data_IF_855899919111
#
_entry.id   IF_855899919111
#
_cell.length_a   1.000
_cell.length_b   1.000
_cell.length_c   1.000
_cell.angle_alpha   90.00
_cell.angle_beta   90.00
_cell.angle_gamma   90.00
#
_symmetry.space_group_name_H-M   'P 1'
#
loop_
_entity.id
_entity.type
_entity.pdbx_description
1 polymer ?
#
# COMPACT_ATOMS: atom_id res chain seq x y z
N UNK A 1 54.00 21.10 -43.95
CA UNK A 1 52.90 21.68 -42.75
C UNK A 1 52.83 20.68 -41.88
N UNK A 2 53.72 21.16 -40.46
CA UNK A 2 53.25 21.60 -39.26
C UNK A 2 52.55 21.28 -38.63
N UNK A 3 52.87 20.16 -37.69
CA UNK A 3 53.22 20.85 -35.84
C UNK A 3 51.85 20.89 -35.39
N UNK A 4 51.59 20.66 -34.29
CA UNK A 4 52.81 20.39 -33.06
C UNK A 4 51.45 19.77 -31.85
N UNK A 5 52.35 18.76 -30.71
CA UNK A 5 51.82 19.01 -29.04
C UNK A 5 50.26 18.80 -28.88
N UNK A 6 50.22 17.84 -27.09
CA UNK A 6 50.63 17.41 -26.44
C UNK A 6 49.92 17.88 -25.20
N UNK A 7 49.68 16.77 -24.22
CA UNK A 7 49.00 16.80 -22.62
C UNK A 7 47.73 17.79 -22.40
N UNK A 8 46.66 17.05 -21.41
CA UNK A 8 47.31 15.99 -20.09
C UNK A 8 46.69 16.34 -19.06
N UNK A 9 46.75 15.53 -17.83
CA UNK A 9 46.00 15.30 -16.64
C UNK A 9 44.40 15.62 -16.62
N UNK A 10 44.09 14.22 -15.89
CA UNK A 10 44.46 13.86 -14.97
C UNK A 10 43.26 13.04 -14.21
N UNK A 11 43.08 11.58 -13.74
CA UNK A 11 42.11 10.48 -12.90
C UNK A 11 43.58 10.62 -11.18
N UNK A 12 42.94 10.17 -10.19
CA UNK A 12 43.63 9.77 -9.53
C UNK A 12 42.36 8.12 -9.04
N UNK A 13 43.76 7.41 -8.96
CA UNK A 13 43.67 5.73 -9.02
C UNK A 13 43.63 5.51 -7.19
N UNK A 14 43.50 4.36 -6.62
CA UNK A 14 43.50 3.49 -5.35
C UNK A 14 41.94 3.05 -4.74
N UNK A 15 42.23 1.84 -4.99
CA UNK A 15 43.03 0.71 -4.71
C UNK A 15 42.50 -0.10 -3.45
N UNK A 16 42.70 -1.34 -3.49
CA UNK A 16 43.23 -2.31 -3.98
C UNK A 16 42.40 -3.70 -3.05
N UNK A 17 42.48 -4.76 -3.89
CA UNK A 17 43.22 -5.90 -3.58
C UNK A 17 42.71 -6.87 -2.42
N UNK A 18 42.10 -7.97 -2.17
CA UNK A 18 41.52 -9.16 -1.52
C UNK A 18 42.10 -10.00 -2.17
N UNK A 19 43.36 -10.61 -1.41
CA UNK A 19 43.90 -12.29 -1.97
C UNK A 19 44.10 -12.99 -0.95
N UNK A 20 44.22 -14.13 -0.70
CA UNK A 20 43.77 -15.03 -0.03
C UNK A 20 45.14 -15.51 0.94
N UNK A 21 45.33 -16.07 2.35
CA UNK A 21 45.22 -17.44 2.91
C UNK A 21 45.98 -17.02 4.40
N UNK A 22 45.32 -17.79 5.59
CA UNK A 22 45.68 -18.72 6.18
C UNK A 22 46.87 -18.21 7.40
N UNK A 23 46.39 -18.51 8.74
CA UNK A 23 47.55 -18.88 9.79
C UNK A 23 47.73 -18.58 11.00
N UNK A 24 47.28 -18.93 12.02
CA UNK A 24 47.73 -18.57 13.47
C UNK A 24 48.67 -17.56 14.26
N UNK A 25 48.50 -17.26 15.11
CA UNK A 25 48.99 -17.40 16.41
C UNK A 25 48.03 -16.01 17.67
N UNK A 26 47.78 -15.99 18.49
CA UNK A 26 48.24 -16.05 19.79
C UNK A 26 48.98 -14.77 20.57
N UNK A 27 47.73 -14.31 21.46
CA UNK A 27 48.43 -14.13 23.03
C UNK A 27 47.46 -12.96 23.95
N UNK A 28 47.13 -13.74 25.04
CA UNK A 28 46.73 -13.62 26.25
C UNK A 28 45.98 -11.97 26.77
N UNK A 29 45.04 -11.78 27.11
CA UNK A 29 44.59 -11.04 28.10
C UNK A 29 43.86 -11.70 28.99
N UNK A 30 44.11 -11.34 30.50
CA UNK A 30 43.60 -12.01 31.55
C UNK A 30 42.61 -11.57 32.20
N UNK A 31 41.62 -12.22 32.53
CA UNK A 31 40.38 -11.70 33.85
C UNK A 31 40.16 -13.07 34.82
N UNK A 32 40.30 -12.69 35.91
CA UNK A 32 39.97 -14.34 36.94
C UNK A 32 38.56 -15.15 36.77
N UNK A 33 38.42 -16.13 36.59
CA UNK A 33 37.85 -16.97 37.32
C UNK A 33 37.73 -17.51 39.23
N UNK A 34 37.08 -17.47 40.16
CA UNK A 34 37.57 -17.84 41.16
C UNK A 34 36.40 -19.30 41.02
N UNK A 35 37.00 -20.60 41.99
CA UNK A 35 35.65 -21.33 41.76
C UNK A 35 35.55 -21.90 42.92
N UNK A 36 33.78 -23.04 43.04
CA UNK A 36 33.89 -23.80 43.84
C UNK A 36 32.59 -24.07 43.85
N UNK A 37 32.43 -25.70 43.33
CA UNK A 37 31.56 -26.67 43.00
C UNK A 37 31.28 -27.63 44.28
N UNK A 38 29.71 -27.66 44.59
CA UNK A 38 29.30 -28.42 45.30
C UNK A 38 28.04 -29.26 45.04
N UNK A 39 28.11 -30.37 45.48
CA UNK A 39 27.05 -31.33 44.30
C UNK A 39 25.75 -31.15 45.56
N UNK A 40 24.71 -31.40 45.32
CA UNK A 40 23.50 -32.72 45.32
C UNK A 40 22.15 -32.42 44.93
N UNK A 41 21.91 -34.15 44.46
CA UNK A 41 20.86 -34.51 43.33
C UNK A 41 19.52 -34.96 44.56
N UNK A 42 18.49 -34.49 44.01
CA UNK A 42 17.14 -35.23 44.10
C UNK A 42 16.13 -34.95 43.02
N UNK A 43 15.46 -36.59 43.15
CA UNK A 43 14.32 -36.30 41.48
C UNK A 43 12.99 -36.52 41.79
N UNK A 44 12.23 -35.68 40.57
CA UNK A 44 10.86 -35.56 40.13
C UNK A 44 9.76 -35.56 40.82
N UNK A 45 8.32 -35.72 40.20
CA UNK A 45 7.83 -35.59 39.09
C UNK A 45 6.97 -34.61 38.65
N UNK A 46 6.63 -34.69 36.90
CA UNK A 46 5.53 -33.93 36.12
C UNK A 46 4.07 -34.28 36.37
N UNK A 47 3.29 -33.67 36.78
CA UNK A 47 2.02 -33.75 35.53
C UNK A 47 1.16 -32.61 35.69
N UNK A 48 0.87 -31.96 35.24
CA UNK A 48 -0.41 -31.13 34.91
C UNK A 48 -1.54 -31.57 33.54
N UNK A 49 -2.86 -32.07 34.03
CA UNK A 49 -3.48 -32.12 33.02
C UNK A 49 -5.58 -31.68 33.94
N UNK A 50 -5.66 -30.46 33.47
CA UNK A 50 -7.17 -30.69 33.80
C UNK A 50 -7.11 -29.32 33.30
N UNK A 51 -7.78 -28.98 32.03
CA UNK A 51 -9.32 -28.54 31.63
C UNK A 51 -9.67 -27.04 32.52
N UNK A 52 -9.74 -25.68 31.77
CA UNK A 52 -11.37 -25.19 31.65
C UNK A 52 -11.78 -24.62 30.55
N UNK A 53 -13.03 -25.18 30.88
CA UNK A 53 -14.41 -25.09 30.53
C UNK A 53 -14.97 -23.49 30.34
N UNK A 54 -14.48 -22.98 28.88
CA UNK A 54 -14.93 -21.35 28.42
C UNK A 54 -16.42 -21.56 27.72
N UNK A 55 -17.45 -21.11 28.81
CA UNK A 55 -18.95 -21.09 28.64
C UNK A 55 -19.50 -20.07 27.64
N UNK A 56 -20.35 -20.19 26.62
CA UNK A 56 -20.91 -19.08 26.24
C UNK A 56 -21.67 -18.31 26.73
N UNK A 57 -21.06 -17.02 26.74
CA UNK A 57 -22.54 -15.82 27.49
C UNK A 57 -23.61 -15.67 26.28
N UNK A 58 -24.77 -16.16 26.79
CA UNK A 58 -25.91 -15.59 26.45
C UNK A 58 -26.40 -14.46 26.93
N UNK A 59 -26.84 -13.44 26.21
CA UNK A 59 -27.77 -12.31 26.36
C UNK A 59 -29.17 -12.37 25.60
N UNK A 60 -30.16 -12.61 26.41
CA UNK A 60 -31.36 -12.72 26.46
C UNK A 60 -31.48 -11.29 27.21
N UNK A 61 -32.24 -10.01 27.09
CA UNK A 61 -33.48 -9.53 27.70
C UNK A 61 -33.41 -7.90 27.17
N UNK A 62 -34.62 -7.40 26.23
CA UNK A 62 -35.08 -6.38 26.20
C UNK A 62 -34.93 -4.76 26.46
N UNK A 63 -35.27 -4.50 24.78
CA UNK A 63 -36.54 -3.74 24.95
C UNK A 63 -37.09 -3.63 23.57
N UNK A 64 -38.33 -3.40 23.05
CA UNK A 64 -38.79 -2.72 21.84
C UNK A 64 -39.05 -1.33 21.92
N UNK A 65 -39.69 -0.71 21.38
CA UNK A 65 -40.83 -0.50 21.16
C UNK A 65 -41.68 -0.28 19.73
N UNK A 66 -42.89 -0.73 19.82
CA UNK A 66 -44.25 -0.27 18.73
C UNK A 66 -44.42 1.33 18.48
N UNK A 67 -44.71 1.91 17.12
CA UNK A 67 -45.59 2.77 16.98
C UNK A 67 -45.54 2.87 15.71
N UNK A 68 -46.22 2.02 14.44
CA UNK A 68 -47.13 2.85 13.77
C UNK A 68 -47.59 4.38 13.45
N UNK A 69 -47.24 4.74 11.94
CA UNK A 69 -47.94 5.48 11.52
C UNK A 69 -48.01 5.32 9.93
N UNK A 70 -49.56 5.13 9.60
CA UNK A 70 -49.57 4.74 8.14
C UNK A 70 -49.63 6.13 7.26
N UNK A 71 -49.87 5.49 6.06
CA UNK A 71 -49.84 6.41 5.23
C UNK A 71 -50.09 8.13 4.61
N UNK A 72 -49.09 8.17 3.49
CA UNK A 72 -50.00 9.26 2.18
C UNK A 72 -49.32 8.51 1.00
N UNK A 73 -49.55 8.00 0.45
CA UNK A 73 -49.14 8.18 -1.06
C UNK A 73 -49.87 9.29 -2.18
N UNK A 74 -49.44 10.10 -2.94
CA UNK A 74 -50.46 10.79 -3.95
C UNK A 74 -49.94 10.09 -5.59
N UNK A 75 -50.87 10.27 -6.07
CA UNK A 75 -51.26 9.26 -7.52
C UNK A 75 -50.24 9.92 -8.92
N UNK A 76 -50.44 9.61 -9.70
CA UNK A 76 -49.94 9.20 -11.45
C UNK A 76 -50.66 10.84 -11.98
N UNK A 77 -49.19 10.81 -12.65
CA UNK A 77 -49.65 11.67 -14.14
C UNK A 77 -49.25 11.17 -15.11
N UNK A 78 -50.30 10.41 -15.66
CA UNK A 78 -50.54 11.11 -17.19
C UNK A 78 -50.00 10.97 -18.30
N UNK A 79 -50.75 9.93 -19.34
CA UNK A 79 -49.78 9.76 -20.99
C UNK A 79 -50.53 10.38 -21.91
N UNK A 80 -49.86 11.24 -22.28
CA UNK A 80 -50.14 12.67 -23.44
C UNK A 80 -49.84 11.88 -25.02
N UNK A 81 -50.58 11.05 -25.86
CA UNK A 81 -50.28 10.80 -26.69
C UNK A 81 -50.77 11.75 -27.64
N UNK A 82 -49.60 12.80 -28.54
CA UNK A 82 -49.68 13.48 -29.53
C UNK A 82 -49.32 12.80 -30.72
N UNK A 83 -50.38 12.35 -32.06
CA UNK A 83 -49.87 11.76 -33.64
C UNK A 83 -50.09 13.29 -34.02
N UNK A 84 -48.39 13.17 -34.92
CA UNK A 84 -47.73 13.55 -35.75
C UNK A 84 -47.48 13.23 -37.04
N UNK A 85 -48.35 13.14 -38.03
CA UNK A 85 -48.08 12.47 -39.40
C UNK A 85 -47.21 13.35 -39.90
N UNK A 86 -46.04 12.67 -40.64
CA UNK A 86 -45.50 13.45 -41.59
C UNK A 86 -44.74 12.28 -42.61
N UNK A 87 -44.91 13.20 -43.81
CA UNK A 87 -44.49 12.36 -45.17
C UNK A 87 -43.20 12.03 -45.49
N UNK A 88 -43.21 10.97 -46.23
CA UNK A 88 -41.64 10.61 -46.71
C UNK A 88 -40.51 11.25 -47.54
N UNK A 89 -40.50 12.83 -47.24
CA UNK A 89 -38.87 13.28 -48.19
C UNK A 89 -38.56 14.18 -47.57
N UNK A 90 -37.51 13.55 -46.32
CA UNK A 90 -36.26 14.33 -45.93
C UNK A 90 -35.28 13.50 -45.09
N UNK A 91 -34.38 12.94 -45.96
CA UNK A 91 -33.06 12.22 -44.95
C UNK A 91 -31.85 13.04 -45.43
N UNK A 92 -31.92 14.33 -44.44
CA UNK A 92 -30.51 14.61 -44.27
C UNK A 92 -29.86 13.49 -43.12
N UNK A 93 -28.82 13.24 -43.43
CA UNK A 93 -28.58 12.57 -42.46
C UNK A 93 -28.05 13.58 -40.53
N UNK A 94 -28.36 12.73 -40.11
CA UNK A 94 -28.87 13.10 -38.44
C UNK A 94 -27.02 13.69 -38.52
N UNK A 95 -26.93 14.91 -37.35
CA UNK A 95 -25.61 14.73 -37.34
C UNK A 95 -24.85 13.86 -36.24
N UNK A 96 -23.88 13.46 -36.20
CA UNK A 96 -22.98 12.79 -35.14
C UNK A 96 -23.22 13.08 -33.95
N UNK A 97 -23.36 11.82 -33.34
CA UNK A 97 -23.75 12.08 -31.94
C UNK A 97 -22.46 12.46 -31.77
N UNK A 98 -21.68 13.55 -31.10
CA UNK A 98 -20.39 13.73 -30.16
C UNK A 98 -20.27 12.93 -29.53
N UNK A 99 -19.96 11.64 -28.79
CA UNK A 99 -19.49 11.19 -27.83
C UNK A 99 -18.66 11.56 -27.92
N UNK A 100 -18.05 12.23 -26.35
CA UNK A 100 -16.87 13.07 -26.02
C UNK A 100 -15.84 11.62 -25.22
N UNK A 101 -15.06 11.15 -26.40
CA UNK A 101 -14.05 10.37 -26.35
C UNK A 101 -12.61 11.08 -25.97
N UNK A 102 -12.91 12.59 -26.14
CA UNK A 102 -11.70 13.46 -25.34
C UNK A 102 -11.52 12.80 -24.01
N UNK A 103 -9.75 12.01 -24.11
CA UNK A 103 -9.48 11.95 -23.09
C UNK A 103 -9.54 13.31 -22.27
N UNK A 104 -9.26 13.58 -20.86
CA UNK A 104 -8.91 14.43 -20.33
C UNK A 104 -7.36 15.15 -20.55
N UNK A 105 -6.96 16.18 -20.79
CA UNK A 105 -5.49 16.52 -20.96
C UNK A 105 -4.99 16.67 -20.15
N UNK A 106 -5.07 15.71 -18.38
CA UNK A 106 -4.21 15.79 -18.01
C UNK A 106 -3.94 13.95 -17.81
N UNK A 107 -4.69 13.08 -18.39
CA UNK A 107 -4.13 11.64 -18.39
C UNK A 107 -4.13 11.49 -19.76
N UNK A 108 -2.95 9.95 -19.77
CA UNK A 108 -2.47 8.95 -20.54
C UNK A 108 -3.37 8.80 -21.09
N UNK A 109 -3.41 8.43 -22.64
CA UNK A 109 -4.25 7.89 -23.67
C UNK A 109 -3.90 6.23 -23.19
N UNK A 110 -5.46 5.50 -23.25
CA UNK A 110 -4.86 4.48 -22.57
C UNK A 110 -5.24 3.53 -24.20
N UNK A 111 -3.45 2.64 -23.91
CA UNK A 111 -4.19 1.19 -24.65
C UNK A 111 -4.29 -0.25 -24.68
N UNK A 112 -3.82 -1.36 -24.58
CA UNK A 112 -4.47 -2.46 -24.01
C UNK A 112 -4.83 -2.70 -22.45
N UNK A 113 -5.60 -3.54 -21.89
CA UNK A 113 -5.64 -3.67 -20.35
C UNK A 113 -5.24 -5.51 -20.13
N UNK A 114 -4.63 -5.39 -18.90
CA UNK A 114 -4.51 -6.97 -18.97
C UNK A 114 -5.77 -7.19 -17.29
N UNK A 115 -6.50 -8.30 -17.25
CA UNK A 115 -7.48 -8.34 -16.19
C UNK A 115 -6.74 -9.62 -15.37
N UNK A 116 -6.90 -9.49 -13.88
CA UNK A 116 -6.04 -10.19 -13.00
C UNK A 116 -7.29 -10.64 -11.78
N UNK A 117 -6.94 -11.50 -11.11
CA UNK A 117 -8.31 -11.80 -9.90
C UNK A 117 -7.87 -12.60 -9.12
N UNK A 118 -8.47 -12.17 -7.65
CA UNK A 118 -8.70 -12.97 -6.75
C UNK A 118 -9.95 -13.35 -6.53
N UNK A 119 -9.86 -15.01 -7.12
CA UNK A 119 -10.83 -16.20 -6.94
C UNK A 119 -12.11 -15.65 -5.96
N UNK A 120 -13.32 -16.06 -6.03
CA UNK A 120 -14.06 -16.03 -4.92
C UNK A 120 -13.90 -16.56 -4.31
N UNK A 121 -14.19 -16.21 -2.62
CA UNK A 121 -13.57 -17.08 -1.38
C UNK A 121 -14.74 -16.82 0.11
N UNK A 122 -15.30 -17.82 0.51
CA UNK A 122 -16.25 -17.27 1.58
C UNK A 122 -15.74 -16.96 2.83
N UNK A 123 -15.91 -16.01 3.67
CA UNK A 123 -15.86 -15.36 4.91
C UNK A 123 -16.88 -15.61 6.18
N UNK A 124 -16.90 -16.50 6.97
CA UNK A 124 -17.60 -17.13 8.12
C UNK A 124 -18.44 -15.43 8.62
N UNK A 125 -19.92 -15.71 9.39
CA UNK A 125 -20.17 -14.99 10.12
C UNK A 125 -19.36 -14.35 11.30
N UNK A 126 -18.98 -13.17 11.40
CA UNK A 126 -18.27 -13.01 12.99
C UNK A 126 -17.35 -13.19 12.88
N UNK A 127 -16.63 -13.43 11.53
CA UNK A 127 -15.02 -13.29 11.17
C UNK A 127 -14.18 -12.68 10.35
N UNK A 128 -13.17 -12.57 10.03
CA UNK A 128 -12.55 -11.95 8.84
C UNK A 128 -11.54 -12.58 8.31
N UNK A 129 -10.88 -12.56 7.18
CA UNK A 129 -10.34 -13.14 6.75
C UNK A 129 -9.26 -12.26 5.31
N UNK A 130 -7.88 -12.64 5.78
CA UNK A 130 -6.98 -11.99 4.86
C UNK A 130 -6.37 -13.21 4.21
N UNK A 131 -6.90 -12.77 2.53
CA UNK A 131 -6.01 -13.48 1.66
C UNK A 131 -4.92 -12.76 0.58
N UNK A 132 -4.65 -13.36 -0.26
CA UNK A 132 -3.35 -13.03 -1.00
C UNK A 132 -3.68 -13.96 -2.09
N UNK A 133 -3.17 -13.98 -3.23
CA UNK A 133 -2.76 -14.31 -5.13
C UNK A 133 -1.81 -13.80 -4.87
N UNK A 134 -0.84 -15.04 -6.11
CA UNK A 134 0.34 -14.54 -6.30
C UNK A 134 -0.11 -14.68 -7.91
N UNK A 135 0.41 -13.68 -8.77
CA UNK A 135 0.35 -13.78 -10.12
C UNK A 135 1.79 -13.60 -10.96
N UNK A 136 2.27 -13.97 -11.98
CA UNK A 136 3.36 -13.52 -13.24
C UNK A 136 2.21 -12.71 -13.64
N UNK A 137 2.99 -10.98 -14.32
CA UNK A 137 2.46 -10.28 -14.70
C UNK A 137 1.82 -10.73 -16.33
N UNK A 138 0.97 -10.79 -16.77
CA UNK A 138 0.80 -11.67 -18.03
C UNK A 138 0.91 -10.99 -19.33
N UNK A 139 2.28 -10.57 -19.12
CA UNK A 139 3.02 -9.72 -20.23
C UNK A 139 4.27 -10.38 -20.87
N UNK A 140 4.93 -10.12 -22.01
CA UNK A 140 6.11 -10.83 -22.37
C UNK A 140 6.84 -9.67 -22.72
N UNK A 141 6.37 -8.51 -22.94
CA UNK A 141 7.29 -7.09 -22.59
C UNK A 141 7.08 -6.10 -21.29
N UNK A 142 8.05 -5.09 -21.38
CA UNK A 142 7.98 -4.33 -20.37
C UNK A 142 6.36 -3.39 -20.89
N UNK A 143 5.56 -3.40 -19.54
CA UNK A 143 4.46 -2.98 -19.64
C UNK A 143 4.61 -1.32 -19.02
N UNK A 144 3.64 -0.14 -19.40
CA UNK A 144 3.70 1.16 -18.15
C UNK A 144 2.15 1.18 -18.02
N UNK A 145 1.81 0.87 -16.70
CA UNK A 145 0.83 0.81 -16.26
C UNK A 145 0.12 2.22 -16.07
N UNK A 146 -0.80 3.20 -16.52
CA UNK A 146 -1.11 5.10 -16.34
C UNK A 146 -2.83 4.57 -15.72
N UNK A 147 -3.54 3.46 -16.14
CA UNK A 147 -4.63 3.34 -15.09
C UNK A 147 -4.60 2.26 -14.26
N UNK A 148 -5.46 2.28 -13.50
CA UNK A 148 -5.83 0.70 -12.15
C UNK A 148 -7.21 1.03 -11.92
N UNK A 149 -7.67 -0.18 -12.02
CA UNK A 149 -9.41 -0.39 -11.97
C UNK A 149 -9.76 -1.52 -10.59
N UNK A 150 -9.84 -1.30 -10.10
CA UNK A 150 -10.28 -2.22 -8.82
C UNK A 150 -11.92 -2.71 -8.90
N UNK A 151 -12.43 -3.63 -8.87
CA UNK A 151 -13.66 -4.00 -8.12
C UNK A 151 -13.71 -5.13 -7.31
N UNK A 152 -14.39 -5.31 -6.03
CA UNK A 152 -14.32 -6.23 -4.53
C UNK A 152 -15.58 -6.69 -4.58
N UNK A 153 -15.55 -7.77 -4.34
CA UNK A 153 -17.00 -8.77 -3.66
C UNK A 153 -16.83 -8.47 -2.49
N UNK A 154 -18.18 -8.60 -2.04
CA UNK A 154 -18.27 -8.63 -0.24
C UNK A 154 -18.69 -7.69 0.39
N UNK A 155 -18.14 -7.28 1.76
CA UNK A 155 -18.06 -6.28 2.69
C UNK A 155 -16.75 -6.07 2.58
N UNK A 156 -16.18 -5.75 1.68
CA UNK A 156 -14.85 -5.66 1.71
C UNK A 156 -14.28 -4.41 2.36
N UNK A 157 -12.82 -4.56 3.41
CA UNK A 157 -12.26 -3.62 4.17
C UNK A 157 -11.33 -2.93 3.44
N UNK A 158 -10.27 -3.52 2.82
CA UNK A 158 -9.69 -3.39 1.75
C UNK A 158 -9.24 -4.53 0.78
N UNK A 159 -8.68 -3.78 -0.38
CA UNK A 159 -7.68 -4.68 -1.73
C UNK A 159 -6.24 -3.88 -1.42
N UNK A 160 -4.92 -5.03 -1.73
CA UNK A 160 -3.87 -3.94 -1.96
C UNK A 160 -2.86 -4.61 -3.36
N UNK A 161 -2.21 -4.11 -3.92
CA UNK A 161 -1.56 -4.55 -4.93
C UNK A 161 0.02 -4.44 -4.95
N UNK A 162 0.88 -5.22 -4.78
CA UNK A 162 2.48 -5.29 -4.76
C UNK A 162 3.14 -5.65 -5.96
N UNK A 163 4.06 -5.60 -6.61
CA UNK A 163 5.40 -5.87 -7.22
C UNK A 163 6.45 -6.94 -5.86
N UNK A 164 6.71 -7.82 -6.86
CA UNK A 164 7.59 -8.15 -5.84
C UNK A 164 9.09 -7.62 -6.03
N UNK A 165 10.32 -7.76 -5.60
CA UNK A 165 11.27 -6.72 -5.74
C UNK A 165 12.71 -7.52 -4.97
N UNK A 166 12.19 -8.43 -4.58
CA UNK A 166 13.46 -9.50 -4.39
C UNK A 166 14.19 -9.94 -5.50
N UNK A 167 15.00 -11.02 -5.50
CA UNK A 167 15.79 -11.79 -6.03
C UNK A 167 14.45 -13.06 -6.80
N UNK A 168 13.52 -12.91 -6.20
CA UNK A 168 12.37 -13.36 -6.65
C UNK A 168 11.46 -12.93 -7.24
N UNK A 169 11.84 -12.02 -7.83
CA UNK A 169 10.64 -11.08 -8.75
C UNK A 169 10.32 -11.41 -9.79
N UNK A 170 11.31 -12.25 -10.34
CA UNK A 170 10.39 -13.59 -11.77
C UNK A 170 10.54 -14.76 -11.47
N UNK A 171 10.33 -15.14 -10.31
CA UNK A 171 10.38 -16.57 -10.33
C UNK A 171 8.58 -16.63 -10.74
N UNK A 172 8.31 -18.27 -11.39
CA UNK A 172 7.27 -18.88 -11.98
C UNK A 172 6.80 -18.83 -10.54
N UNK A 173 4.90 -18.34 -10.27
CA UNK A 173 4.16 -18.57 -9.36
C UNK A 173 3.29 -19.55 -9.75
N UNK A 174 3.43 -20.61 -8.88
CA UNK A 174 3.13 -22.07 -8.62
C UNK A 174 2.62 -22.68 -7.30
N UNK A 175 1.78 -23.73 -7.28
CA UNK A 175 1.38 -24.35 -6.14
C UNK A 175 0.23 -23.37 -5.52
N UNK A 176 0.46 -23.35 -3.90
CA UNK A 176 -0.17 -23.05 -2.89
C UNK A 176 -0.20 -20.78 -3.71
N UNK A 177 0.70 -20.27 -4.14
CA UNK A 177 0.76 -19.09 -4.02
C UNK A 177 -0.24 -18.42 -5.27
N UNK A 178 -0.44 -19.53 -5.93
CA UNK A 178 -1.08 -19.21 -7.59
C UNK A 178 -2.85 -18.99 -7.38
N UNK A 179 -2.70 -19.80 -6.16
CA UNK A 179 -4.24 -19.79 -6.06
C UNK A 179 -4.80 -18.47 -4.75
N UNK A 180 -5.94 -18.74 -4.25
CA UNK A 180 -6.36 -17.55 -2.96
C UNK A 180 -5.59 -18.33 -1.73
N UNK A 181 -5.57 -18.06 -1.35
CA UNK A 181 -4.55 -18.98 0.41
C UNK A 181 -4.75 -17.75 1.22
N UNK A 182 -4.77 -17.82 2.09
CA UNK A 182 -4.91 -17.12 4.00
C UNK A 182 -2.84 -16.42 4.09
N UNK A 183 -2.80 -15.29 3.82
CA UNK A 183 -1.46 -14.85 4.09
C UNK A 183 -1.55 -13.64 5.62
N UNK A 184 -0.76 -12.80 5.82
CA UNK A 184 -0.63 -11.84 6.82
C UNK A 184 -0.22 -10.01 6.39
N UNK A 185 -1.24 -9.28 7.01
CA UNK A 185 -1.25 -8.19 6.00
C UNK A 185 0.29 -7.46 5.89
N UNK A 186 0.35 -6.88 4.11
CA UNK A 186 1.57 -6.63 3.96
C UNK A 186 3.17 -7.48 4.52
N UNK A 187 2.75 -8.15 4.28
CA UNK A 187 3.99 -9.04 5.34
C UNK A 187 5.37 -9.26 4.22
N UNK A 188 5.57 -9.27 2.72
CA UNK A 188 6.25 -8.71 1.83
C UNK A 188 6.55 -7.17 2.13
N UNK A 189 5.93 -6.08 2.29
CA UNK A 189 6.10 -5.16 1.82
C UNK A 189 6.77 -4.73 3.42
N UNK A 190 6.72 -5.44 4.46
CA UNK A 190 6.89 -5.08 5.88
C UNK A 190 8.33 -6.05 5.61
N UNK A 191 8.53 -6.80 4.68
CA UNK A 191 10.32 -7.18 4.99
C UNK A 191 10.76 -6.48 4.06
N UNK A 192 10.44 -5.77 3.15
CA UNK A 192 10.91 -4.82 1.98
C UNK A 192 11.15 -6.00 0.82
N UNK A 193 10.46 -6.76 0.83
CA UNK A 193 10.69 -8.06 -0.73
C UNK A 193 9.80 -7.52 -1.85
N UNK A 194 8.45 -6.63 -1.25
CA UNK A 194 7.88 -6.06 -2.32
C UNK A 194 7.69 -4.46 -2.03
N UNK A 195 7.02 -3.68 -3.44
CA UNK A 195 6.89 -2.87 -3.56
C UNK A 195 5.04 -2.65 -3.42
N UNK A 196 4.73 -1.87 -2.71
CA UNK A 196 3.14 -1.44 -3.01
C UNK A 196 2.92 -0.64 -4.41
N UNK A 197 1.75 -0.42 -5.09
CA UNK A 197 1.52 -0.19 -6.35
C UNK A 197 -0.33 0.52 -6.19
N UNK A 198 -0.76 -0.12 -5.88
CA UNK A 198 -2.39 0.01 -5.30
C UNK A 198 -2.73 -0.28 -4.53
N UNK A 199 -4.14 0.10 -4.04
CA UNK A 199 -5.08 -0.32 -2.68
C UNK A 199 -6.46 0.45 -2.62
N UNK A 200 -7.30 -0.12 -2.47
CA UNK A 200 -8.78 0.37 -2.49
C UNK A 200 -9.16 -0.10 -1.05
N UNK A 201 -9.87 1.15 -0.27
CA UNK A 201 -10.88 0.71 0.75
C UNK A 201 -12.33 0.83 0.34
N UNK A 202 -12.87 1.17 -0.91
CA UNK A 202 -14.32 1.42 -1.53
C UNK A 202 -14.15 0.08 -2.07
N UNK A 203 -15.72 -0.68 -2.35
CA UNK A 203 -16.21 -1.39 -3.48
C UNK A 203 -15.52 -1.22 -4.76
N UNK A 204 -15.50 -0.33 -5.39
CA UNK A 204 -15.00 0.24 -6.59
C UNK A 204 -13.46 1.13 -6.67
N UNK A 205 -12.36 1.01 -7.12
CA UNK A 205 -11.51 2.25 -7.27
C UNK A 205 -11.14 2.54 -8.75
N UNK A 206 -11.14 3.83 -9.14
CA UNK A 206 -10.08 3.80 -10.42
C UNK A 206 -9.11 4.76 -10.00
N UNK A 207 -7.78 4.30 -10.44
CA UNK A 207 -6.82 5.32 -10.34
C UNK A 207 -6.15 5.58 -11.68
N UNK A 208 -6.20 7.73 -11.81
CA UNK A 208 -5.28 7.45 -12.93
C UNK A 208 -3.65 8.06 -12.63
N UNK A 209 -2.88 7.98 -13.06
CA UNK A 209 -1.61 8.57 -12.69
C UNK A 209 -1.62 9.92 -13.49
N UNK A 210 -0.65 10.97 -13.48
CA UNK A 210 -0.99 11.82 -14.58
C UNK A 210 -0.30 11.54 -15.49
N UNK A 211 -0.74 12.65 -16.74
CA UNK A 211 -0.13 12.43 -17.97
C UNK A 211 1.25 12.12 -18.22
N UNK A 212 2.26 11.30 -18.48
CA UNK A 212 3.52 11.63 -18.94
C UNK A 212 3.94 10.13 -17.76
N UNK A 213 3.38 10.19 -16.39
CA UNK A 213 3.80 9.08 -15.39
C UNK A 213 3.31 7.79 -15.65
N UNK A 214 3.52 6.57 -15.30
CA UNK A 214 3.30 5.38 -15.06
C UNK A 214 3.84 4.41 -14.34
N UNK A 215 3.20 3.40 -13.39
CA UNK A 215 3.89 2.64 -12.86
C UNK A 215 4.79 1.87 -14.12
N UNK A 216 5.87 1.18 -13.80
CA UNK A 216 6.48 0.27 -15.06
C UNK A 216 6.55 -1.14 -14.14
N UNK A 217 6.22 -1.77 -15.23
CA UNK A 217 6.51 -3.35 -14.71
C UNK A 217 6.90 -4.08 -15.62
N UNK A 218 7.93 -5.19 -15.40
CA UNK A 218 8.64 -6.25 -16.70
C UNK A 218 8.08 -7.13 -16.72
N UNK A 219 8.41 -8.11 -18.23
CA UNK A 219 7.62 -9.28 -18.15
C UNK A 219 7.53 -10.43 -17.42
N UNK A 220 6.38 -11.44 -16.77
CA UNK A 220 6.22 -11.94 -16.37
C UNK A 220 6.74 -11.48 -14.47
N UNK A 221 6.96 -10.61 -14.17
CA UNK A 221 6.86 -9.69 -13.29
C UNK A 221 5.37 -10.40 -12.01
N UNK A 222 6.50 -10.40 -10.86
CA UNK A 222 5.34 -11.73 -10.01
C UNK A 222 4.60 -9.88 -8.99
N UNK A 223 3.39 -10.42 -8.87
CA UNK A 223 2.48 -9.36 -8.29
C UNK A 223 1.94 -9.75 -6.68
N UNK A 224 1.30 -9.59 -6.49
CA UNK A 224 0.42 -9.88 -4.77
C UNK A 224 -0.60 -9.18 -5.35
N UNK A 225 -1.67 -10.24 -4.97
CA UNK A 225 -2.87 -9.38 -4.89
C UNK A 225 -3.36 -9.78 -3.50
N UNK A 226 -3.83 -8.81 -2.39
CA UNK A 226 -3.95 -8.90 -1.05
C UNK A 226 -5.13 -8.23 -0.88
N UNK A 227 -6.38 -9.50 -0.52
CA UNK A 227 -7.85 -8.40 0.04
C UNK A 227 -8.21 -9.27 1.42
N UNK A 228 -8.03 -8.22 2.13
CA UNK A 228 -8.86 -8.23 3.37
C UNK A 228 -10.45 -8.36 3.11
N UNK A 229 -11.25 -8.83 4.06
CA UNK A 229 -12.96 -9.18 4.21
C UNK A 229 -13.28 -9.34 5.60
N UNK A 230 -13.60 -8.10 6.06
CA UNK A 230 -14.23 -8.23 7.47
C UNK A 230 -15.79 -8.48 7.36
N UNK A 231 -16.79 -9.91 8.21
CA UNK A 231 -17.83 -10.55 7.71
C UNK A 231 -18.15 -9.86 9.16
N UNK A 232 -18.78 -8.57 9.42
CA UNK A 232 -19.70 -9.00 10.86
C UNK A 232 -21.31 -9.25 10.84
N UNK A 233 -21.71 -9.31 9.48
CA UNK A 233 -22.94 -10.29 9.26
C UNK A 233 -23.39 -11.58 9.94
N UNK A 234 -24.41 -12.24 10.01
CA UNK A 234 -24.99 -13.28 10.65
C UNK A 234 -24.90 -14.38 9.63
N UNK A 235 -24.58 -14.41 8.17
CA UNK A 235 -24.60 -15.02 6.87
C UNK A 235 -23.02 -15.37 6.69
N UNK A 236 -22.54 -16.25 5.84
CA UNK A 236 -21.29 -16.35 5.49
C UNK A 236 -21.11 -15.00 4.01
N UNK A 237 -20.38 -14.05 3.71
CA UNK A 237 -20.20 -13.44 2.59
C UNK A 237 -19.20 -14.05 1.54
N UNK A 238 -19.23 -13.59 0.52
CA UNK A 238 -18.06 -13.78 -0.11
C UNK A 238 -16.88 -12.53 -0.63
N UNK A 239 -16.05 -13.02 -0.59
CA UNK A 239 -14.69 -12.19 -1.03
C UNK A 239 -14.44 -12.04 -2.04
N UNK A 240 -13.36 -11.49 -3.48
CA UNK A 240 -12.84 -11.65 -4.25
C UNK A 240 -12.67 -10.21 -5.08
N UNK A 241 -11.88 -10.07 -6.04
CA UNK A 241 -11.33 -8.88 -6.75
C UNK A 241 -11.33 -9.40 -8.13
N UNK A 242 -12.08 -8.43 -9.03
CA UNK A 242 -11.66 -7.98 -10.02
C UNK A 242 -10.63 -6.63 -10.14
N UNK A 243 -9.13 -6.97 -10.83
CA UNK A 243 -8.53 -6.09 -11.37
C UNK A 243 -8.12 -5.86 -12.76
N UNK A 244 -7.90 -4.66 -12.95
CA UNK A 244 -7.46 -4.28 -14.61
C UNK A 244 -6.69 -3.42 -14.69
N UNK A 245 -5.49 -3.64 -15.22
CA UNK A 245 -4.33 -2.82 -15.39
C UNK A 245 -4.71 -2.25 -16.56
N UNK A 246 -4.66 -1.08 -17.16
CA UNK A 246 -4.68 -0.55 -18.30
C UNK A 246 -3.22 0.10 -18.65
N UNK A 247 -2.39 -0.34 -19.89
CA UNK A 247 -1.39 0.17 -20.40
C UNK A 247 -1.73 1.42 -21.33
N UNK A 248 -0.44 2.19 -21.11
CA UNK A 248 -0.45 3.55 -22.01
C UNK A 248 -0.68 2.69 -23.33
N UNK A 249 -1.36 3.90 -24.27
CA UNK A 249 -1.47 3.32 -25.95
C UNK A 249 0.01 3.86 -26.44
N UNK A 250 0.21 3.12 -27.61
CA UNK A 250 1.51 3.46 -28.58
C UNK A 250 1.66 4.88 -28.57
N UNK A 251 0.87 5.90 -29.00
CA UNK A 251 1.29 6.96 -29.12
C UNK A 251 1.25 7.71 -27.79
N UNK A 252 1.11 7.28 -26.49
CA UNK A 252 1.52 7.95 -25.00
C UNK A 252 2.39 8.23 -24.95
N UNK A 253 3.05 9.39 -24.37
CA UNK A 253 4.27 9.51 -24.55
C UNK A 253 4.67 9.80 -22.89
N UNK A 254 5.36 8.12 -21.79
CA UNK A 254 6.26 8.72 -20.87
C UNK A 254 7.08 9.17 -20.56
N UNK A 255 7.16 10.11 -19.13
CA UNK A 255 7.99 10.81 -18.80
C UNK A 255 8.74 10.33 -17.68
N UNK A 256 8.13 9.86 -16.69
CA UNK A 256 8.40 9.75 -15.77
C UNK A 256 7.88 7.94 -15.42
N UNK A 257 8.58 7.15 -14.57
CA UNK A 257 8.17 6.05 -13.14
C UNK A 257 7.57 6.81 -12.12
N UNK A 258 6.69 6.64 -11.60
CA UNK A 258 6.00 6.28 -10.45
C UNK A 258 6.14 5.35 -9.27
N UNK A 259 6.75 5.37 -8.26
CA UNK A 259 7.00 4.77 -7.16
C UNK A 259 6.60 4.75 -6.00
N UNK A 260 6.90 4.12 -4.94
CA UNK A 260 5.59 4.37 -3.54
C UNK A 260 7.55 4.53 -2.49
N UNK A 261 7.01 5.75 -2.32
CA UNK A 261 8.17 5.89 -0.67
C UNK A 261 7.26 4.86 0.67
N UNK A 262 7.94 3.73 1.13
CA UNK A 262 7.51 3.23 1.99
C UNK A 262 8.19 4.37 3.40
N UNK A 263 7.21 4.84 4.54
CA UNK A 263 8.14 5.85 4.93
C UNK A 263 7.51 5.20 6.64
N UNK A 264 8.42 4.78 7.43
CA UNK A 264 7.79 4.18 8.76
C UNK A 264 8.61 4.80 9.88
N UNK A 265 8.39 5.13 11.13
CA UNK A 265 8.99 5.59 12.41
C UNK A 265 8.91 4.35 12.63
N UNK A 266 9.90 3.68 13.38
CA UNK A 266 10.20 2.74 14.18
C UNK A 266 10.40 3.34 15.75
N UNK A 267 11.14 4.49 16.11
CA UNK A 267 11.59 4.93 17.18
C UNK A 267 10.73 5.52 18.28
N UNK A 268 9.28 4.86 18.68
CA UNK A 268 8.62 5.34 19.65
C UNK A 268 8.40 4.34 20.82
N UNK A 269 7.54 4.37 21.63
CA UNK A 269 6.94 3.69 22.83
C UNK A 269 6.01 4.13 23.30
N UNK A 270 4.64 3.53 23.43
CA UNK A 270 3.75 4.28 24.51
C UNK A 270 3.26 3.64 25.76
N UNK A 271 3.69 4.86 26.62
CA UNK A 271 3.56 3.99 28.18
C UNK A 271 2.34 3.84 27.90
N UNK A 272 1.68 3.37 29.63
CA UNK A 272 0.93 2.64 30.21
C UNK A 272 -0.05 4.12 30.11
N UNK A 273 -1.38 4.57 29.77
CA UNK A 273 -2.43 5.92 30.13
C UNK A 273 -1.70 6.77 29.90
N UNK A 274 -1.38 7.17 28.57
CA UNK A 274 -0.34 8.69 28.20
C UNK A 274 -0.66 9.01 26.84
N UNK A 275 -1.09 10.12 26.93
CA UNK A 275 -1.16 10.67 25.11
C UNK A 275 0.84 10.71 24.75
N UNK A 276 0.91 10.51 23.61
CA UNK A 276 2.10 10.99 22.87
C UNK A 276 1.84 11.49 21.19
N UNK A 277 2.87 12.19 20.91
CA UNK A 277 3.01 11.86 19.90
C UNK A 277 4.44 12.25 19.13
N UNK A 278 4.67 11.36 18.00
CA UNK A 278 5.93 11.59 17.73
C UNK A 278 6.24 11.18 15.96
N UNK A 279 7.41 12.28 16.01
CA UNK A 279 7.78 12.68 14.41
C UNK A 279 8.75 12.35 13.44
N UNK A 280 8.82 11.93 12.36
CA UNK A 280 9.65 11.58 11.67
C UNK A 280 9.96 12.48 10.08
N UNK A 281 11.11 12.57 9.72
CA UNK A 281 11.65 13.02 8.55
C UNK A 281 11.94 12.75 7.75
N UNK A 282 11.48 12.43 6.48
CA UNK A 282 12.27 11.88 5.21
C UNK A 282 12.89 12.72 4.35
N UNK A 283 14.34 13.32 3.91
CA UNK A 283 14.82 14.19 3.19
C UNK A 283 14.74 13.76 1.74
N UNK A 284 14.06 14.26 0.68
CA UNK A 284 14.23 13.83 -0.71
C UNK A 284 15.57 13.55 -1.61
N UNK A 285 16.39 12.56 -2.05
CA UNK A 285 17.81 12.79 -2.46
C UNK A 285 17.64 13.79 -3.38
N UNK A 286 16.67 13.83 -4.38
CA UNK A 286 16.50 14.17 -5.81
C UNK A 286 14.98 15.19 -5.81
N UNK A 287 15.19 16.23 -7.04
CA UNK A 287 13.65 16.39 -6.87
C UNK A 287 12.20 15.45 -7.11
N UNK A 288 11.51 15.24 -6.67
CA UNK A 288 10.25 14.78 -6.36
C UNK A 288 8.81 15.35 -6.71
N UNK A 289 8.20 14.76 -7.54
CA UNK A 289 6.37 15.48 -7.29
C UNK A 289 5.76 14.21 -6.81
N UNK A 290 5.18 14.35 -5.68
CA UNK A 290 4.30 13.38 -4.77
C UNK A 290 2.69 13.88 -5.51
N UNK A 291 2.46 12.68 -5.72
CA UNK A 291 0.40 12.41 -6.77
C UNK A 291 -0.02 11.79 -5.54
N UNK A 292 0.30 11.26 -4.17
CA UNK A 292 -0.79 11.38 -3.14
C UNK A 292 0.03 10.71 -2.13
N UNK A 293 -0.81 10.68 -1.26
CA UNK A 293 0.03 10.00 0.27
C UNK A 293 -1.14 9.41 1.35
N UNK A 294 -1.02 8.59 1.78
CA UNK A 294 -1.69 7.77 3.07
C UNK A 294 -1.69 7.76 4.35
N UNK A 295 -1.91 7.23 4.94
CA UNK A 295 -1.36 7.23 6.35
C UNK A 295 -1.91 5.64 7.07
N UNK A 296 -1.26 5.06 7.78
CA UNK A 296 -1.07 3.24 8.62
C UNK A 296 -0.78 3.99 9.92
N UNK A 297 -1.46 3.44 11.01
CA UNK A 297 -1.83 3.62 12.59
C UNK A 297 -2.45 2.27 12.89
N UNK A 298 -2.67 1.86 14.04
CA UNK A 298 -3.40 1.11 14.67
C UNK A 298 -4.51 1.82 15.75
N UNK A 299 -5.11 0.94 16.40
CA UNK A 299 -6.38 1.28 17.07
C UNK A 299 -6.22 2.40 18.14
N UNK A 300 -4.82 2.40 18.72
CA UNK A 300 -4.78 3.77 19.76
C UNK A 300 -4.16 4.99 19.10
N UNK A 301 -4.16 4.84 17.66
CA UNK A 301 -3.67 6.10 17.54
C UNK A 301 -5.22 7.49 17.30
N UNK A 302 -4.71 8.54 17.66
CA UNK A 302 -5.73 9.16 17.40
C UNK A 302 -5.65 10.61 16.31
N UNK A 303 -4.31 10.89 15.77
CA UNK A 303 -4.21 11.68 14.85
C UNK A 303 -2.88 11.17 14.00
N UNK A 304 -2.94 12.00 12.52
CA UNK A 304 -1.72 11.10 11.63
C UNK A 304 -1.84 12.70 10.86
N UNK A 305 -0.55 12.73 10.55
CA UNK A 305 -0.31 14.27 9.97
C UNK A 305 0.94 14.03 8.68
N UNK A 306 0.64 14.33 7.48
CA UNK A 306 1.86 14.30 6.93
C UNK A 306 2.17 16.28 6.38
N UNK A 307 2.89 16.35 6.44
CA UNK A 307 3.56 17.52 6.12
C UNK A 307 4.72 17.93 4.78
N UNK A 308 4.24 18.85 3.81
CA UNK A 308 5.41 18.50 3.28
C UNK A 308 6.51 19.89 3.66
N UNK A 309 8.03 19.18 4.25
CA UNK A 309 9.24 20.08 4.90
C UNK A 309 10.14 20.60 4.24
N UNK A 310 9.98 21.59 4.53
CA UNK A 310 11.41 22.79 4.09
C UNK A 310 12.22 23.28 4.84
N UNK A 311 13.43 23.38 4.80
CA UNK A 311 14.36 24.18 5.97
C UNK A 311 13.49 25.70 6.22
N UNK A 312 12.64 25.94 5.87
CA UNK A 312 11.78 27.47 5.81
C UNK A 312 10.68 27.18 6.69
N UNK A 313 9.90 25.87 6.96
CA UNK A 313 9.05 25.47 7.47
C UNK A 313 8.32 24.58 6.47
N UNK A 314 7.34 23.70 7.21
CA UNK A 314 6.05 23.07 6.70
C UNK A 314 4.88 23.44 6.37
N UNK A 315 3.78 22.42 5.52
CA UNK A 315 2.87 23.51 5.26
C UNK A 315 2.33 21.68 5.23
N UNK A 316 0.97 21.14 5.88
CA UNK A 316 -0.02 20.36 5.92
C UNK A 316 -0.60 19.93 4.76
N UNK A 317 -0.22 18.55 4.26
CA UNK A 317 -0.68 17.87 2.64
C UNK A 317 -1.58 16.67 2.92
N UNK A 318 -1.76 16.64 4.25
CA UNK A 318 -2.78 15.22 4.68
C UNK A 318 -2.82 15.13 6.30
N UNK A 319 -4.27 14.79 7.30
CA UNK A 319 -4.48 14.61 8.03
C UNK A 319 -5.64 13.44 8.29
N UNK A 320 -5.37 12.40 9.04
CA UNK A 320 -6.49 11.45 9.00
C UNK A 320 -6.54 10.80 10.30
N UNK A 321 -7.79 10.47 10.92
CA UNK A 321 -8.12 9.93 12.27
C UNK A 321 -8.56 8.56 12.75
N UNK A 322 -9.11 8.54 11.23
CA UNK A 322 -9.67 6.89 11.08
C UNK A 322 -8.18 5.81 10.96
N UNK A 323 -8.01 5.12 11.70
CA UNK A 323 -7.09 4.17 11.81
C UNK A 323 -7.80 2.57 10.72
N UNK A 324 -8.90 2.63 10.71
CA UNK A 324 -9.82 1.57 10.44
C UNK A 324 -9.95 1.62 8.80
N UNK A 325 -10.12 2.92 8.94
CA UNK A 325 -10.62 3.22 7.01
C UNK A 325 -9.51 4.24 6.37
N UNK A 326 -8.04 4.47 6.57
CA UNK A 326 -6.91 5.49 6.34
C UNK A 326 -7.52 6.04 4.76
N UNK A 327 -7.67 7.41 4.76
CA UNK A 327 -7.58 7.55 3.04
C UNK A 327 -6.87 7.71 2.22
N UNK A 328 -6.86 7.84 1.02
CA UNK A 328 -5.74 8.32 0.15
C UNK A 328 -5.85 9.95 -0.33
N UNK A 329 -5.11 10.49 -0.24
CA UNK A 329 -5.00 11.97 -0.49
C UNK A 329 -4.41 11.72 -1.86
N UNK A 330 -5.25 12.47 -2.85
CA UNK A 330 -4.56 12.13 -4.19
C UNK A 330 -4.31 13.91 -4.39
N UNK A 331 -3.99 14.12 -4.54
CA UNK A 331 -2.89 15.72 -5.30
C UNK A 331 -2.87 15.89 -6.83
N UNK A 332 -3.83 17.10 -7.73
CA UNK A 332 -3.78 17.51 -8.96
C UNK A 332 -3.71 19.32 -8.65
N UNK A 333 -2.23 19.70 -9.33
CA UNK A 333 -1.35 19.13 -9.00
C UNK A 333 -0.38 18.59 -8.20
N UNK A 334 0.45 17.63 -8.47
CA UNK A 334 1.40 17.04 -7.38
C UNK A 334 2.17 18.03 -6.55
N UNK A 335 2.57 17.72 -5.32
CA UNK A 335 3.03 18.42 -4.43
C UNK A 335 4.44 18.42 -4.72
N UNK A 336 5.43 19.24 -5.37
CA UNK A 336 6.68 19.14 -5.68
C UNK A 336 7.19 19.61 -4.28
N UNK A 337 8.45 18.62 -4.42
CA UNK A 337 9.30 18.84 -3.22
C UNK A 337 10.89 18.74 -4.25
N UNK A 338 11.56 19.75 -3.77
CA UNK A 338 13.09 19.65 -4.30
C UNK A 338 13.93 18.80 -3.36
N UNK A 339 15.15 18.42 -4.13
CA UNK A 339 15.89 17.69 -3.37
C UNK A 339 16.26 18.86 -1.74
N UNK A 340 16.06 17.82 -1.22
CA UNK A 340 16.90 18.34 0.50
C UNK A 340 15.79 18.79 1.29
N UNK A 341 14.25 19.05 0.62
CA UNK A 341 13.06 19.03 0.79
C UNK A 341 12.47 17.75 1.32
N UNK A 342 11.23 17.54 1.84
CA UNK A 342 10.70 16.53 2.85
C UNK A 342 9.55 16.31 2.94
N UNK A 343 9.03 15.11 3.17
CA UNK A 343 7.81 14.20 4.23
C UNK A 343 8.24 14.39 5.48
N UNK A 344 7.36 15.28 6.00
CA UNK A 344 7.44 15.00 7.52
C UNK A 344 6.03 14.49 8.10
N UNK A 345 6.33 13.34 9.09
CA UNK A 345 4.82 13.09 9.03
C UNK A 345 4.62 12.98 10.73
N UNK A 346 3.71 13.04 11.66
CA UNK A 346 3.64 12.54 12.83
C UNK A 346 2.49 11.84 13.37
N UNK A 347 2.64 11.16 14.10
CA UNK A 347 1.37 10.55 14.71
C UNK A 347 1.33 10.26 16.04
N UNK A 348 -0.42 10.09 16.25
CA UNK A 348 -0.74 11.28 17.70
C UNK A 348 -1.30 9.23 18.02
N UNK A 349 -0.83 9.16 19.35
CA UNK A 349 -1.60 8.28 20.00
C UNK A 349 -1.93 8.42 21.15
N UNK A 350 -3.49 8.09 21.71
CA UNK A 350 -3.57 7.66 23.04
C UNK A 350 -3.75 6.28 23.96
N UNK A 351 -2.89 5.93 24.58
CA UNK A 351 -2.54 4.37 24.82
C UNK A 351 -3.19 4.39 26.37
N UNK A 352 -4.68 3.55 25.69
CA UNK A 352 -5.30 3.26 26.88
C UNK A 352 -5.28 2.30 28.35
N UNK A 353 -3.99 1.69 27.72
CA UNK A 353 -3.97 0.43 28.06
C UNK A 353 -3.09 0.14 29.49
N UNK A 354 -2.83 -0.61 30.30
CA UNK A 354 -2.24 -0.87 31.41
C UNK A 354 -0.63 -1.26 31.33
N UNK A 355 -0.17 -1.27 30.00
CA UNK A 355 0.81 -2.20 29.68
C UNK A 355 1.84 -1.19 29.04
N UNK A 356 3.43 -0.82 28.30
CA UNK A 356 3.67 -0.53 27.59
C UNK A 356 3.31 -1.21 26.37
N UNK A 357 3.22 -0.20 25.02
CA UNK A 357 2.85 -0.59 23.78
C UNK A 357 4.20 -0.10 22.97
N UNK A 358 4.98 -1.07 22.23
CA UNK A 358 5.45 -1.30 21.55
C UNK A 358 5.32 -0.92 20.04
N UNK A 359 6.39 -0.70 19.26
CA UNK A 359 5.98 -0.45 17.60
C UNK A 359 6.33 -1.69 17.27
N UNK A 360 5.55 -2.61 16.23
CA UNK A 360 5.31 -3.69 15.83
C UNK A 360 4.28 -4.23 14.60
N UNK A 361 4.33 -5.64 13.88
CA UNK A 361 3.21 -5.81 13.14
C UNK A 361 1.96 -6.55 13.64
N UNK A 362 1.94 -6.41 14.76
CA UNK A 362 0.68 -6.78 15.18
C UNK A 362 -0.49 -6.07 15.98
N UNK A 363 -1.64 -6.59 15.78
CA UNK A 363 -2.97 -5.60 15.92
C UNK A 363 -3.00 -5.16 17.43
N UNK A 364 -1.87 -5.53 18.36
CA UNK A 364 -1.70 -5.17 19.58
C UNK A 364 -0.40 -4.33 19.65
N UNK A 365 0.15 -4.21 18.94
CA UNK A 365 1.47 -3.08 18.77
C UNK A 365 1.07 -2.00 18.25
N UNK A 366 1.84 -0.88 17.61
CA UNK A 366 1.48 0.27 17.13
C UNK A 366 2.14 0.46 16.16
N UNK A 367 1.89 1.25 14.99
CA UNK A 367 2.47 1.96 13.44
C UNK A 367 2.43 3.01 13.72
N UNK A 368 3.67 3.42 12.95
CA UNK A 368 3.63 5.56 12.38
C UNK A 368 4.05 5.05 11.02
N UNK A 369 3.34 5.05 10.07
CA UNK A 369 3.59 5.02 8.60
C UNK A 369 2.71 5.25 7.55
N UNK A 370 3.70 6.40 6.69
CA UNK A 370 2.90 7.19 5.98
C UNK A 370 3.45 6.34 4.58
N UNK A 371 2.72 5.88 3.63
CA UNK A 371 2.92 5.86 1.92
C UNK A 371 2.79 7.14 1.53
N UNK A 372 4.07 7.34 0.09
CA UNK A 372 3.92 8.45 -0.87
C UNK A 372 3.91 7.30 -2.01
N UNK A 373 3.09 8.36 -2.93
CA UNK A 373 3.23 7.79 -4.51
C UNK A 373 3.70 9.27 -5.03
N UNK A 374 5.14 8.86 -5.38
CA UNK A 374 5.57 10.05 -6.24
C UNK A 374 6.29 9.59 -7.55
N UNK A 375 7.27 10.54 -8.22
CA UNK A 375 8.02 10.61 -9.02
C UNK A 375 9.19 11.24 -9.49
N UNK A 376 10.46 11.24 -9.72
CA UNK A 376 11.31 12.51 -10.07
C UNK A 376 11.09 13.16 -11.38
N UNK A 377 11.60 14.09 -10.80
CA UNK A 377 10.80 15.50 -11.96
C UNK A 377 11.92 15.37 -13.05
N UNK A 378 13.01 14.89 -13.31
CA UNK A 378 14.19 15.17 -14.23
C UNK A 378 14.69 14.03 -14.77
N UNK A 379 14.43 12.93 -14.14
CA UNK A 379 14.93 11.33 -15.33
C UNK A 379 13.59 10.32 -15.06
N UNK A 380 13.99 9.50 -15.94
CA UNK A 380 13.28 8.00 -15.82
C UNK A 380 14.08 7.68 -14.38
N UNK A 381 13.17 7.00 -13.64
CA UNK A 381 13.65 6.71 -12.80
C UNK A 381 13.76 4.81 -12.19
N UNK A 382 14.85 4.05 -12.78
CA UNK A 382 14.79 2.92 -12.65
C UNK A 382 15.13 2.35 -11.44
N UNK A 383 15.63 3.78 -10.23
CA UNK A 383 15.90 3.17 -8.79
C UNK A 383 14.71 3.80 -8.01
N UNK A 384 14.68 3.08 -6.98
CA UNK A 384 13.17 3.46 -5.94
C UNK A 384 13.58 4.75 -5.10
N UNK A 385 12.62 5.72 -5.13
CA UNK A 385 12.76 6.97 -4.55
C UNK A 385 12.98 6.60 -2.91
N UNK A 386 14.19 6.19 -2.38
CA UNK A 386 15.18 6.27 -1.22
C UNK A 386 15.57 7.56 -1.01
N UNK A 387 14.93 7.87 1.11
CA UNK A 387 15.77 8.76 1.50
C UNK A 387 16.04 8.79 3.14
N UNK A 388 16.83 9.75 3.52
CA UNK A 388 17.18 8.87 4.60
C UNK A 388 16.00 9.55 5.81
N UNK A 389 15.62 8.73 6.94
CA UNK A 389 14.46 9.14 7.72
C UNK A 389 15.61 9.47 8.99
N UNK A 390 15.06 10.32 9.31
CA UNK A 390 15.71 11.09 10.43
C UNK A 390 14.48 11.35 11.66
N UNK A 391 14.80 11.00 12.92
CA UNK A 391 13.83 11.22 14.05
C UNK A 391 14.73 12.10 15.07
#
# INVERSE_FOLDING_TARGET
TTSADLNGLESPDLGSTLDTNGTTMDTSGTAEQDTSQTTEDTTAPVTDTAVIDDTAVSLDDVATPDNDTTVIVPDTVDAGSEDITATPEDISPLPEEDTPNSIPDNQNPLGVSVKLNIEPFEVKPGTERQVCKHINLPSDVEVDVVRIHSSMAGTSHHFNLYKVIDGTAFDVVTGKQATVHDCSPASEQLSGDAAYIFGAATPERIFDTPKGVAFHLFPGQKLILEQHVINYTAKTVEGGVDLELFFAAPEATIEHHADILWLANWGFFLPPFSEISDTALCKMPYDVEIIGVMSHFHELGTQFVVEAWTPKGTTQIYEDDDWAHPKFEQYSPPVSLNKGDGIQWTCTWNNTKSKLVMPGKNSTDEMCITFALGYPKNTLSDKPIQCNITN
#
